data_IF_979912269993
#
_entry.id   IF_979912269993
#
_cell.length_a   1.000
_cell.length_b   1.000
_cell.length_c   1.000
_cell.angle_alpha   90.00
_cell.angle_beta   90.00
_cell.angle_gamma   90.00
#
_symmetry.space_group_name_H-M   'P 1'
#
loop_
_entity.id
_entity.type
_entity.pdbx_description
1 polymer ?
#
# COMPACT_ATOMS: atom_id res chain seq x y z
N UNK A 1 17.08 11.31 2.94
CA UNK A 1 15.55 10.20 1.98
C UNK A 1 15.60 9.27 3.42
N UNK A 2 14.27 9.07 4.00
CA UNK A 2 14.06 8.20 4.90
C UNK A 2 13.77 6.54 4.29
N UNK A 3 13.64 5.46 4.73
CA UNK A 3 13.29 4.19 4.85
C UNK A 3 11.66 4.09 3.98
N UNK A 4 11.03 4.90 4.70
CA UNK A 4 9.45 4.73 3.69
C UNK A 4 9.22 5.56 2.34
N UNK A 5 10.70 6.71 2.14
CA UNK A 5 10.51 7.32 0.78
C UNK A 5 11.35 6.49 -0.32
N UNK A 6 12.44 5.91 0.21
CA UNK A 6 12.38 4.56 -0.46
C UNK A 6 11.60 3.20 -1.00
N UNK A 7 10.53 3.13 -0.01
CA UNK A 7 9.95 1.70 -0.07
C UNK A 7 8.62 2.35 -1.19
N UNK A 8 8.19 3.95 -0.92
CA UNK A 8 7.49 4.22 -1.86
C UNK A 8 7.38 4.23 -2.81
N UNK A 9 9.14 4.95 -3.54
CA UNK A 9 9.62 4.84 -4.91
C UNK A 9 9.89 3.14 -5.15
N UNK A 10 10.01 2.38 -4.42
CA UNK A 10 9.80 0.94 -5.04
C UNK A 10 8.79 0.44 -5.31
N UNK A 11 8.10 0.54 -4.33
CA UNK A 11 6.61 -0.03 -4.73
C UNK A 11 5.62 0.16 -5.14
N UNK A 12 5.35 1.78 -5.24
CA UNK A 12 4.15 2.38 -5.90
C UNK A 12 4.51 3.29 -7.12
N UNK A 13 6.29 3.30 -7.15
CA UNK A 13 6.95 3.90 -8.54
C UNK A 13 7.50 2.21 -9.37
N UNK A 14 8.42 1.89 -8.84
CA UNK A 14 9.46 1.66 -9.94
C UNK A 14 9.11 -0.12 -10.43
N UNK A 15 8.72 -0.95 -9.28
CA UNK A 15 7.36 -2.71 -8.90
C UNK A 15 6.30 -2.00 -9.80
N UNK A 16 5.45 -1.70 -9.19
CA UNK A 16 3.71 -1.29 -9.79
C UNK A 16 4.03 -0.43 -11.22
N UNK A 17 4.76 0.37 -11.86
CA UNK A 17 4.55 0.38 -13.11
C UNK A 17 5.71 -0.06 -13.99
N UNK A 18 6.53 -1.21 -13.43
CA UNK A 18 6.85 -2.38 -14.38
C UNK A 18 5.88 -3.43 -14.61
N UNK A 19 4.84 -3.62 -13.94
CA UNK A 19 3.85 -4.66 -13.62
C UNK A 19 2.50 -3.56 -14.83
N UNK A 20 2.24 -2.89 -14.32
CA UNK A 20 1.58 -2.03 -15.74
C UNK A 20 2.31 -1.77 -16.97
N UNK A 21 3.66 -1.51 -17.29
CA UNK A 21 4.06 -1.32 -18.82
C UNK A 21 3.82 -2.75 -19.06
N UNK A 22 4.01 -3.36 -18.33
CA UNK A 22 4.14 -5.12 -18.77
C UNK A 22 2.81 -5.56 -19.00
N UNK A 23 1.66 -5.61 -18.18
CA UNK A 23 0.35 -5.95 -19.00
C UNK A 23 -0.03 -5.24 -19.86
N UNK A 24 0.47 -3.51 -20.11
CA UNK A 24 -0.10 -2.92 -21.37
C UNK A 24 0.73 -3.35 -22.91
N UNK A 25 1.54 -4.37 -22.47
CA UNK A 25 2.48 -4.73 -23.44
C UNK A 25 1.70 -5.86 -24.50
N UNK A 26 0.91 -6.14 -23.68
CA UNK A 26 -0.24 -7.28 -23.72
C UNK A 26 -1.76 -6.75 -24.14
N UNK A 27 -1.56 -5.35 -24.48
CA UNK A 27 -3.03 -5.01 -25.50
C UNK A 27 -4.22 -4.66 -24.13
N UNK A 28 -3.93 -4.93 -22.61
CA UNK A 28 -5.02 -4.59 -21.46
C UNK A 28 -4.35 -3.19 -21.01
N UNK A 29 -5.89 -2.82 -20.52
CA UNK A 29 -5.33 -1.67 -20.06
C UNK A 29 -5.52 -1.66 -18.58
N UNK A 30 -4.57 -1.93 -17.90
CA UNK A 30 -3.76 -1.50 -16.65
C UNK A 30 -3.73 0.36 -16.46
N UNK A 31 -3.94 0.28 -14.58
CA UNK A 31 -3.92 0.96 -14.17
C UNK A 31 -3.04 1.03 -12.82
N UNK A 32 -2.18 1.62 -12.50
CA UNK A 32 -0.81 1.30 -11.13
C UNK A 32 -1.93 2.17 -10.33
N UNK A 33 -2.37 1.72 -8.97
CA UNK A 33 -2.56 2.42 -7.90
C UNK A 33 -1.61 2.09 -6.70
N UNK A 34 -1.66 2.95 -5.73
CA UNK A 34 -1.65 2.46 -4.43
C UNK A 34 -2.54 2.67 -3.33
N UNK A 35 -2.41 2.82 -2.18
CA UNK A 35 -3.26 2.94 -0.65
C UNK A 35 -3.76 4.43 -0.92
N UNK A 36 -3.33 5.53 -1.71
CA UNK A 36 -3.29 6.91 -0.88
C UNK A 36 -4.47 7.41 -1.95
N UNK A 37 -4.18 6.43 -3.28
CA UNK A 37 -5.07 7.17 -4.41
C UNK A 37 -6.24 6.43 -4.67
N UNK A 38 -6.97 7.53 -4.25
CA UNK A 38 -8.77 7.57 -4.07
C UNK A 38 -9.16 6.86 -2.61
N UNK A 39 -8.21 6.86 -1.88
CA UNK A 39 -7.99 6.25 -0.53
C UNK A 39 -8.38 4.80 -0.77
N UNK A 40 -7.87 4.09 -1.33
CA UNK A 40 -7.91 2.81 -2.05
C UNK A 40 -7.82 1.94 -0.90
N UNK A 41 -7.09 2.02 0.26
CA UNK A 41 -7.06 1.06 1.13
C UNK A 41 -6.64 1.87 2.60
N UNK A 42 -7.14 1.88 3.78
CA UNK A 42 -6.63 2.48 4.89
C UNK A 42 -6.47 1.59 5.92
N UNK A 43 -5.28 1.85 6.36
CA UNK A 43 -5.00 0.92 7.81
C UNK A 43 -4.90 1.44 8.57
N UNK A 44 -5.06 0.98 10.37
CA UNK A 44 -4.59 1.63 11.29
C UNK A 44 -3.13 0.86 11.69
N UNK A 45 -2.47 1.78 12.34
CA UNK A 45 -1.37 1.21 12.38
C UNK A 45 -1.78 0.83 14.30
N UNK A 46 -0.68 -0.70 14.10
CA UNK A 46 -0.75 -1.33 15.59
C UNK A 46 0.44 -0.49 16.22
N UNK A 47 -0.26 0.24 17.28
CA UNK A 47 0.49 1.47 18.11
C UNK A 47 1.46 1.05 18.79
N UNK A 48 1.32 -0.61 19.45
CA UNK A 48 2.16 -1.10 20.23
C UNK A 48 2.44 -2.46 19.57
N UNK A 49 3.91 -3.15 19.13
CA UNK A 49 4.11 -4.74 19.13
C UNK A 49 4.79 -4.70 19.93
N UNK A 50 4.67 -5.90 20.99
CA UNK A 50 5.47 -6.28 21.87
C UNK A 50 6.50 -7.17 21.29
N UNK A 51 7.61 -7.08 21.14
CA UNK A 51 8.58 -8.09 20.80
C UNK A 51 9.98 -8.76 21.10
N UNK A 52 9.75 -9.85 21.24
CA UNK A 52 10.26 -10.85 22.42
C UNK A 52 12.19 -11.00 21.76
N UNK A 53 12.88 -10.07 22.04
CA UNK A 53 14.23 -10.12 21.44
C UNK A 53 15.06 -10.53 22.82
N UNK A 54 15.60 -11.58 22.70
CA UNK A 54 16.80 -12.17 23.67
C UNK A 54 16.29 -12.25 24.79
N UNK A 55 14.70 -13.02 24.85
CA UNK A 55 14.09 -13.26 26.12
C UNK A 55 13.32 -11.64 27.02
N UNK A 56 13.97 -10.17 26.17
CA UNK A 56 13.58 -9.05 26.84
C UNK A 56 12.17 -9.04 26.25
N UNK A 57 11.30 -8.38 26.71
CA UNK A 57 10.21 -7.48 25.99
C UNK A 57 10.63 -6.58 25.85
N UNK A 58 10.83 -6.02 24.61
CA UNK A 58 10.95 -4.74 23.99
C UNK A 58 9.16 -4.56 23.44
N UNK A 59 9.28 -2.94 23.81
CA UNK A 59 8.14 -2.11 22.90
C UNK A 59 8.62 -1.46 21.99
N UNK A 60 8.09 -2.00 20.87
CA UNK A 60 8.71 -1.26 19.49
C UNK A 60 7.70 -0.16 18.76
N UNK A 61 8.48 0.89 19.62
CA UNK A 61 7.75 2.12 19.03
C UNK A 61 8.02 2.31 17.35
N UNK A 62 7.22 2.69 16.54
CA UNK A 62 7.56 2.64 14.92
C UNK A 62 7.39 1.74 13.84
N UNK A 63 7.08 0.56 14.43
CA UNK A 63 6.59 -0.47 13.43
C UNK A 63 5.43 0.20 12.63
N UNK A 64 5.83 0.75 11.22
CA UNK A 64 5.05 1.44 10.65
C UNK A 64 3.88 0.38 9.77
N UNK A 65 3.56 -0.78 10.61
CA UNK A 65 2.60 -2.37 10.22
C UNK A 65 1.36 -1.71 10.71
N UNK A 66 0.71 -1.96 9.53
CA UNK A 66 -1.23 -2.10 9.92
C UNK A 66 -1.97 -2.84 9.75
N UNK A 67 -3.27 -3.44 10.05
CA UNK A 67 -4.46 -4.39 9.86
C UNK A 67 -5.13 -3.16 8.35
N UNK A 68 -5.22 -3.61 7.33
CA UNK A 68 -6.60 -3.11 6.87
C UNK A 68 -7.62 -3.09 7.38
N UNK A 69 -8.68 -1.94 7.56
CA UNK A 69 -9.66 -1.58 7.91
C UNK A 69 -10.97 -1.31 6.80
N UNK A 70 -10.39 -0.32 5.80
CA UNK A 70 -11.20 -0.24 4.91
C UNK A 70 -11.02 -0.11 3.32
N UNK A 71 -11.52 -0.70 2.73
CA UNK A 71 -11.04 -0.96 1.05
C UNK A 71 -12.23 -0.05 0.75
N UNK A 72 -12.01 1.00 -0.57
CA UNK A 72 -12.66 1.80 -1.42
C UNK A 72 -12.88 0.78 -2.56
N UNK A 73 -13.57 0.19 -2.52
CA UNK A 73 -14.39 -0.94 -3.40
C UNK A 73 -15.22 0.01 -4.78
N UNK A 74 -15.64 0.93 -4.35
CA UNK A 74 -16.06 2.02 -5.12
C UNK A 74 -14.72 2.11 -6.68
N UNK A 75 -13.65 2.56 -6.09
CA UNK A 75 -12.72 2.68 -7.02
C UNK A 75 -12.48 1.72 -7.50
N UNK A 76 -12.07 0.32 -7.14
CA UNK A 76 -11.96 -0.84 -7.57
C UNK A 76 -12.88 -1.09 -8.61
N UNK A 77 -14.64 -1.08 -8.39
CA UNK A 77 -15.12 -1.66 -9.60
C UNK A 77 -15.68 -0.78 -10.62
N UNK A 78 -15.63 1.16 -9.94
CA UNK A 78 -15.21 1.70 -11.63
C UNK A 78 -14.31 1.37 -12.39
N UNK A 79 -13.52 0.98 -11.84
CA UNK A 79 -12.12 0.62 -13.01
C UNK A 79 -12.31 -0.37 -13.76
N UNK A 80 -12.85 -1.73 -13.08
CA UNK A 80 -13.42 -3.08 -13.47
C UNK A 80 -14.48 -2.42 -14.58
N UNK A 81 -15.41 -1.85 -14.41
CA UNK A 81 -16.68 -1.75 -14.73
C UNK A 81 -15.74 -0.76 -16.56
N UNK A 82 -15.36 -0.32 -16.29
CA UNK A 82 -14.94 0.45 -17.46
C UNK A 82 -13.29 -0.21 -17.97
N UNK A 83 -13.40 -1.51 -17.91
CA UNK A 83 -12.52 -2.51 -18.71
C UNK A 83 -11.33 -2.10 -18.67
N UNK A 84 -10.85 -0.93 -17.24
CA UNK A 84 -9.60 -1.75 -16.81
C UNK A 84 -9.15 -2.98 -15.64
N UNK A 85 -8.14 -3.15 -15.86
CA UNK A 85 -6.88 -3.72 -14.78
C UNK A 85 -6.40 -3.01 -13.70
N UNK A 86 -6.97 -3.10 -12.59
CA UNK A 86 -6.34 -2.42 -11.45
C UNK A 86 -5.16 -3.08 -10.92
N UNK A 87 -3.49 -2.11 -10.29
CA UNK A 87 -2.46 -3.05 -10.25
C UNK A 87 -2.45 -2.31 -9.16
N UNK A 88 -2.69 -2.69 -7.81
CA UNK A 88 -2.80 -2.25 -6.32
C UNK A 88 -1.39 -2.76 -5.98
N UNK A 89 -0.78 -1.63 -5.08
CA UNK A 89 0.49 -1.84 -4.27
C UNK A 89 0.26 -1.00 -2.86
N UNK A 90 1.06 -1.45 -2.14
CA UNK A 90 1.53 -0.82 -0.42
C UNK A 90 1.94 0.84 -1.07
N UNK A 91 1.89 1.74 0.06
CA UNK A 91 1.49 1.62 1.21
C UNK A 91 0.16 1.78 1.11
N UNK A 92 -0.65 1.63 2.45
CA UNK A 92 -1.55 1.73 2.70
C UNK A 92 -1.68 3.34 3.60
N UNK A 93 -2.94 4.28 3.38
CA UNK A 93 -3.25 5.70 4.20
C UNK A 93 -3.67 5.40 5.68
N UNK A 94 -2.73 6.07 6.43
CA UNK A 94 -3.82 5.96 7.72
C UNK A 94 -4.59 6.98 7.86
N UNK A 95 -5.87 6.75 9.18
CA UNK A 95 -6.54 7.68 9.59
C UNK A 95 -5.76 9.10 9.83
N UNK A 96 -4.49 9.08 10.03
CA UNK A 96 -4.12 10.74 10.59
C UNK A 96 -2.78 11.13 9.19
N UNK A 97 -3.47 10.36 8.65
CA UNK A 97 -2.86 11.13 7.23
C UNK A 97 -1.50 11.09 6.93
N UNK A 98 -0.52 9.96 7.56
CA UNK A 98 0.69 9.39 7.65
C UNK A 98 1.00 8.29 6.07
N UNK A 99 1.89 7.72 6.32
CA UNK A 99 1.99 6.31 5.39
C UNK A 99 2.51 5.71 6.21
N UNK A 100 1.99 4.39 5.97
CA UNK A 100 2.39 3.17 6.91
C UNK A 100 2.72 1.96 5.81
N UNK A 101 3.64 1.01 6.15
CA UNK A 101 3.68 -0.46 5.60
C UNK A 101 2.74 -1.34 5.74
N UNK A 102 2.67 -2.33 5.25
CA UNK A 102 1.03 -3.41 5.56
C UNK A 102 2.32 -4.42 4.98
#
# INVERSE_FOLDING_TARGET
MEALDVFLMAYAGLINKKIVALIQKYGVNAVGLSGVDGKLWQAKAKKEIMVKDNGKVKLLKGNLTGSVETINTHLINLLIENNYVPVISPPALSHEIEYWFM
#
